data_IF_456650194975
#
_entry.id   IF_456650194975
#
_cell.length_a   1.000
_cell.length_b   1.000
_cell.length_c   1.000
_cell.angle_alpha   90.00
_cell.angle_beta   90.00
_cell.angle_gamma   90.00
#
_symmetry.space_group_name_H-M   'P 1'
#
loop_
_entity.id
_entity.type
_entity.pdbx_description
1 polymer ?
#
# COMPACT_ATOMS: atom_id res chain seq x y z
N UNK A 1 -1.11 8.24 -3.25
CA UNK A 1 0.28 8.50 -3.98
C UNK A 1 0.97 7.97 -3.05
N UNK A 2 2.63 7.56 -3.49
CA UNK A 2 3.18 6.66 -3.50
C UNK A 2 4.33 7.17 -2.76
N UNK A 3 5.52 7.05 -1.85
CA UNK A 3 6.59 7.61 -0.72
C UNK A 3 7.16 8.51 -1.68
N UNK A 4 7.71 8.44 -2.68
CA UNK A 4 8.44 8.91 -3.96
C UNK A 4 7.52 10.16 -4.16
N UNK A 5 6.27 9.94 -5.26
CA UNK A 5 5.55 10.94 -5.46
C UNK A 5 5.46 11.91 -4.13
N UNK A 6 5.27 11.93 -3.19
CA UNK A 6 4.94 12.44 -1.65
C UNK A 6 6.11 13.31 -1.31
N UNK A 7 7.03 12.66 -1.48
CA UNK A 7 8.49 13.17 -1.74
C UNK A 7 8.82 14.62 -2.65
N UNK A 8 8.52 14.38 -3.54
CA UNK A 8 8.59 15.25 -4.83
C UNK A 8 7.24 16.05 -4.10
N UNK A 9 6.32 16.20 -4.19
CA UNK A 9 5.42 17.22 -3.63
C UNK A 9 5.77 17.91 -2.59
N UNK A 10 6.60 17.24 -1.78
CA UNK A 10 7.09 18.08 -0.33
C UNK A 10 8.84 18.60 -0.79
N UNK A 11 9.20 18.52 -2.14
CA UNK A 11 10.36 18.91 -2.46
C UNK A 11 11.40 18.62 -1.48
N UNK A 12 11.42 17.34 -1.17
CA UNK A 12 12.60 16.84 -0.22
C UNK A 12 13.03 16.30 -1.10
N UNK A 13 14.84 16.78 -0.94
CA UNK A 13 16.22 16.35 -1.85
C UNK A 13 17.07 16.15 -1.11
N UNK A 14 18.03 15.52 -1.94
CA UNK A 14 19.38 15.08 -1.51
C UNK A 14 19.03 13.68 -1.01
N UNK A 15 20.44 13.72 0.41
CA UNK A 15 20.35 12.85 1.46
C UNK A 15 19.56 12.56 1.90
N UNK A 16 18.58 13.13 2.39
CA UNK A 16 17.30 13.18 3.15
C UNK A 16 15.98 12.18 2.30
N UNK A 17 15.98 12.93 0.96
CA UNK A 17 15.09 12.45 -0.04
C UNK A 17 15.71 10.88 -0.38
N UNK A 18 16.76 10.46 -0.47
CA UNK A 18 17.53 8.87 -0.49
C UNK A 18 17.51 8.05 0.29
N UNK A 19 17.54 8.47 1.54
CA UNK A 19 17.43 8.19 3.05
C UNK A 19 15.92 7.22 3.42
N UNK A 20 15.04 8.26 2.38
CA UNK A 20 13.56 8.27 3.17
C UNK A 20 12.99 7.17 1.74
N UNK A 21 13.54 7.37 0.68
CA UNK A 21 12.96 6.41 -0.18
C UNK A 21 13.77 5.13 -0.55
N UNK A 22 14.98 4.79 0.35
CA UNK A 22 16.08 3.51 0.04
C UNK A 22 16.44 2.81 1.04
N UNK A 23 16.21 3.38 1.91
CA UNK A 23 16.29 2.68 3.76
C UNK A 23 14.98 2.73 4.42
N UNK A 24 15.35 1.29 5.44
CA UNK A 24 13.67 1.27 6.54
C UNK A 24 13.99 2.12 7.06
N UNK A 25 12.88 2.37 7.43
CA UNK A 25 11.95 3.52 8.10
C UNK A 25 11.36 2.98 9.33
N UNK A 26 11.86 2.72 10.56
CA UNK A 26 11.42 1.59 11.77
C UNK A 26 10.40 2.58 12.18
N UNK A 27 9.88 3.86 11.93
CA UNK A 27 8.96 4.93 12.61
C UNK A 27 8.25 5.48 11.45
N UNK A 28 7.07 6.00 11.36
CA UNK A 28 6.67 6.79 10.66
C UNK A 28 7.61 8.47 10.66
N UNK A 29 7.66 8.82 9.48
CA UNK A 29 8.35 10.01 8.89
C UNK A 29 6.95 11.44 9.29
N UNK A 30 7.41 12.31 9.85
CA UNK A 30 6.80 13.69 9.69
C UNK A 30 7.48 14.42 8.39
N UNK A 31 6.55 14.94 7.66
CA UNK A 31 7.17 15.88 6.42
C UNK A 31 6.29 17.30 6.25
N UNK A 32 7.29 18.23 6.40
CA UNK A 32 6.20 19.49 6.26
C UNK A 32 6.49 20.01 4.89
N UNK A 33 5.75 21.05 4.48
CA UNK A 33 6.01 22.01 3.70
C UNK A 33 5.43 23.44 4.03
N UNK A 34 5.73 24.75 3.44
CA UNK A 34 4.55 25.55 3.98
C UNK A 34 3.44 26.33 3.79
N UNK A 35 3.54 25.51 2.69
CA UNK A 35 1.89 25.81 1.87
C UNK A 35 0.92 24.64 1.93
N UNK A 36 1.28 23.32 2.38
CA UNK A 36 0.66 22.73 2.68
C UNK A 36 0.35 21.69 4.15
N UNK A 37 -0.53 21.05 3.92
CA UNK A 37 -0.92 20.44 5.58
C UNK A 37 0.03 19.55 5.84
N UNK A 38 0.44 19.29 7.25
CA UNK A 38 1.91 18.15 7.35
C UNK A 38 1.46 16.66 6.84
N UNK A 39 2.48 16.21 6.32
CA UNK A 39 2.03 14.62 6.09
C UNK A 39 2.78 13.68 6.26
N UNK A 40 2.73 12.31 6.76
CA UNK A 40 3.11 11.03 7.47
C UNK A 40 3.81 10.29 6.47
N UNK A 41 4.68 10.10 5.73
CA UNK A 41 5.10 8.80 5.15
C UNK A 41 5.24 7.52 6.39
N UNK A 42 4.69 6.77 6.26
CA UNK A 42 4.04 5.32 6.96
C UNK A 42 5.68 4.72 6.95
N UNK A 43 5.62 3.89 8.43
CA UNK A 43 6.84 2.95 8.68
C UNK A 43 7.10 2.04 7.83
N UNK A 44 7.91 0.96 7.52
CA UNK A 44 7.84 -0.27 7.22
C UNK A 44 8.82 -1.61 8.50
N UNK A 45 7.77 -0.77 9.69
CA UNK A 45 8.52 -2.15 10.87
C UNK A 45 8.15 -3.91 10.33
N UNK A 46 7.51 -3.79 9.64
CA UNK A 46 7.27 -5.45 9.40
C UNK A 46 8.41 -6.08 8.33
N UNK A 47 9.35 -4.79 7.92
CA UNK A 47 10.35 -5.57 7.44
C UNK A 47 11.90 -5.60 8.06
N UNK A 48 12.74 -5.91 7.87
CA UNK A 48 14.02 -5.75 8.23
C UNK A 48 15.64 -6.25 6.83
N UNK A 49 16.31 -5.28 7.09
CA UNK A 49 17.34 -5.99 5.64
C UNK A 49 17.97 -7.21 6.21
N UNK A 50 18.13 -7.74 7.42
CA UNK A 50 18.18 -9.06 7.56
C UNK A 50 17.45 -10.32 6.84
N UNK A 51 16.08 -9.87 6.77
CA UNK A 51 14.98 -10.85 6.51
C UNK A 51 15.21 -10.58 4.92
N UNK A 52 15.35 -9.52 4.33
CA UNK A 52 15.26 -8.92 3.20
C UNK A 52 16.06 -10.12 2.09
N UNK A 53 17.50 -9.77 3.03
CA UNK A 53 18.71 -10.38 1.90
C UNK A 53 18.38 -12.04 2.18
N UNK A 54 17.66 -12.87 3.12
CA UNK A 54 17.11 -14.19 2.61
C UNK A 54 16.22 -14.63 1.82
N UNK A 55 15.60 -13.65 1.26
CA UNK A 55 14.29 -13.73 0.68
C UNK A 55 14.38 -13.16 -0.81
N UNK A 56 15.55 -12.36 -1.32
CA UNK A 56 15.47 -11.36 -2.07
C UNK A 56 15.88 -12.00 -3.66
N UNK A 57 15.55 -12.15 -4.61
CA UNK A 57 15.76 -13.17 -5.84
C UNK A 57 17.82 -12.44 -5.94
N UNK A 58 18.41 -13.18 -6.46
CA UNK A 58 20.07 -12.49 -6.55
C UNK A 58 19.68 -11.16 -7.02
N UNK A 59 20.69 -10.58 -7.18
CA UNK A 59 21.37 -8.88 -7.73
C UNK A 59 20.39 -8.36 -6.95
N UNK A 60 19.16 -8.15 -6.32
CA UNK A 60 18.15 -7.40 -5.49
C UNK A 60 19.20 -6.83 -4.48
N UNK A 61 19.14 -5.57 -4.09
CA UNK A 61 19.42 -5.18 -2.35
C UNK A 61 18.20 -4.72 -2.11
N UNK A 62 18.54 -4.95 -0.36
CA UNK A 62 17.13 -3.98 0.71
C UNK A 62 17.24 -2.89 -0.02
N UNK A 63 18.32 -2.27 -0.38
CA UNK A 63 17.81 -0.50 -0.99
C UNK A 63 16.67 -0.44 -2.00
N UNK A 64 17.24 -1.52 -2.96
CA UNK A 64 16.31 -1.45 -4.27
C UNK A 64 14.93 -2.08 -4.16
N UNK A 65 14.94 -2.73 -3.32
CA UNK A 65 13.47 -3.29 -2.80
C UNK A 65 12.91 -1.95 -1.79
N UNK A 66 13.54 -1.55 -0.87
CA UNK A 66 12.87 -0.49 -0.26
C UNK A 66 12.03 0.70 -1.40
N UNK A 67 13.28 1.43 -2.13
CA UNK A 67 13.20 2.15 -3.82
C UNK A 67 12.12 1.19 -4.21
N UNK A 68 11.77 0.52 -4.88
CA UNK A 68 10.52 -0.38 -5.39
C UNK A 68 9.31 -0.20 -4.89
N UNK A 69 9.36 -0.27 -3.67
CA UNK A 69 8.13 -0.51 -2.89
C UNK A 69 7.94 0.89 -2.53
N UNK A 70 8.85 2.08 -2.12
CA UNK A 70 8.56 3.35 -1.97
C UNK A 70 8.16 4.12 -3.63
N UNK A 71 7.77 3.56 -4.83
CA UNK A 71 7.89 4.12 -6.29
C UNK A 71 6.08 3.79 -6.39
N UNK A 72 5.59 2.86 -5.54
CA UNK A 72 4.21 2.71 -5.82
C UNK A 72 2.95 2.89 -4.90
N UNK A 73 2.03 3.02 -5.32
CA UNK A 73 0.80 3.59 -4.30
C UNK A 73 -0.09 1.70 -4.09
N UNK A 74 0.14 1.65 -3.02
CA UNK A 74 -0.55 0.44 -2.66
C UNK A 74 -1.96 0.35 -2.40
N UNK A 75 -2.63 -0.65 -2.53
CA UNK A 75 -4.02 -0.93 -1.88
C UNK A 75 -4.43 -2.23 -1.47
N UNK A 76 -5.39 -2.37 -0.45
CA UNK A 76 -6.00 -3.30 -0.06
C UNK A 76 -6.95 -4.13 -0.63
N UNK A 77 -7.43 -5.47 -0.96
CA UNK A 77 -8.24 -5.93 -1.63
C UNK A 77 -9.17 -6.67 -1.16
N UNK A 78 -8.99 -6.92 0.59
CA UNK A 78 -9.60 -7.30 1.20
C UNK A 78 -9.38 -6.58 2.52
N UNK A 79 -11.04 -6.16 2.69
CA UNK A 79 -11.91 -5.97 4.24
C UNK A 79 -10.56 -6.45 5.33
N UNK A 80 -11.03 -7.44 5.74
CA UNK A 80 -10.44 -8.67 6.59
C UNK A 80 -8.89 -8.18 6.56
N UNK A 81 -8.38 -7.66 5.78
CA UNK A 81 -6.63 -7.52 6.06
C UNK A 81 -6.70 -5.89 6.45
N UNK A 82 -7.08 -5.15 5.79
CA UNK A 82 -7.52 -3.64 6.69
C UNK A 82 -7.51 -4.28 7.94
N UNK A 83 -8.81 -4.77 9.12
CA UNK A 83 -8.79 -4.34 10.17
C UNK A 83 -7.79 -5.44 10.59
N UNK A 84 -7.36 -6.38 10.23
CA UNK A 84 -6.13 -6.72 10.90
C UNK A 84 -5.28 -5.94 10.96
N UNK A 85 -4.79 -5.01 9.80
CA UNK A 85 -3.75 -4.07 10.12
C UNK A 85 -4.23 -3.03 11.03
N UNK A 86 -5.53 -2.28 11.00
CA UNK A 86 -5.47 -1.34 12.35
C UNK A 86 -5.85 -1.76 13.66
N UNK A 87 -5.54 -3.68 13.95
CA UNK A 87 -5.58 -3.61 15.01
C UNK A 87 -4.36 -4.46 15.60
N UNK A 88 -3.08 -3.76 14.86
CA UNK A 88 -2.02 -4.27 15.13
C UNK A 88 -1.41 -3.96 15.87
N UNK A 89 -0.53 -3.53 17.35
CA UNK A 89 0.42 -3.27 17.94
C UNK A 89 0.63 -1.73 17.36
N UNK A 90 0.91 -1.32 16.63
CA UNK A 90 1.68 -0.55 15.81
C UNK A 90 0.59 0.86 15.72
N UNK A 91 -0.77 0.42 15.18
CA UNK A 91 -1.75 1.04 14.73
C UNK A 91 -2.73 0.73 15.42
N UNK A 92 -3.81 0.17 16.35
CA UNK A 92 -4.71 0.07 17.24
C UNK A 92 -5.07 1.57 17.98
N UNK A 93 -4.17 2.33 18.24
CA UNK A 93 -4.42 3.43 19.02
C UNK A 93 -4.41 4.53 18.18
N UNK A 94 -3.99 4.92 17.06
CA UNK A 94 -3.89 5.46 15.91
C UNK A 94 -5.41 6.01 14.89
N UNK A 95 -6.33 7.06 15.41
CA UNK A 95 -7.42 6.96 14.55
C UNK A 95 -6.45 7.11 12.85
N UNK A 96 -7.04 6.61 11.71
CA UNK A 96 -6.65 5.87 10.61
C UNK A 96 -8.10 6.61 9.59
N UNK A 97 -7.92 7.60 8.72
CA UNK A 97 -8.53 7.13 7.55
C UNK A 97 -9.14 6.46 6.75
N UNK A 98 -10.00 5.44 6.03
CA UNK A 98 -9.83 4.66 5.41
C UNK A 98 -10.68 4.84 4.40
N UNK A 99 -10.34 4.78 2.70
CA UNK A 99 -11.18 4.97 2.25
C UNK A 99 -11.60 3.61 1.59
N UNK A 100 -13.01 3.55 0.84
CA UNK A 100 -13.31 2.44 0.29
C UNK A 100 -13.51 3.01 -1.42
N UNK A 101 -12.70 2.03 -2.31
CA UNK A 101 -12.68 2.72 -3.62
C UNK A 101 -13.32 1.66 -4.65
N UNK A 102 -14.01 1.92 -5.21
CA UNK A 102 -14.47 1.41 -6.33
C UNK A 102 -13.12 0.44 -7.17
N UNK A 103 -12.86 -0.63 -7.57
CA UNK A 103 -12.14 -1.34 -7.98
C UNK A 103 -12.38 -1.28 -9.32
N UNK A 104 -13.55 -1.50 -9.65
CA UNK A 104 -13.73 -1.26 -11.36
C UNK A 104 -13.47 0.02 -12.15
N UNK A 105 -13.74 1.15 -11.43
CA UNK A 105 -13.46 2.48 -11.97
C UNK A 105 -11.90 2.68 -11.79
N UNK A 106 -11.70 2.15 -10.60
CA UNK A 106 -9.72 2.49 -10.84
C UNK A 106 -9.45 1.66 -11.81
N UNK A 107 -9.82 0.59 -12.25
CA UNK A 107 -9.08 -0.26 -13.24
C UNK A 107 -9.40 0.10 -14.41
N UNK A 108 -10.64 0.68 -14.93
CA UNK A 108 -10.78 1.14 -16.12
C UNK A 108 -10.44 2.26 -16.51
N UNK A 109 -9.66 3.31 -15.11
CA UNK A 109 -8.84 4.50 -15.74
C UNK A 109 -7.66 4.21 -15.56
N UNK A 110 -6.90 3.13 -14.58
CA UNK A 110 -5.58 2.57 -14.33
C UNK A 110 -4.98 1.45 -14.99
N UNK A 111 -5.47 0.80 -15.71
CA UNK A 111 -4.86 -0.30 -16.13
C UNK A 111 -3.57 -0.66 -16.60
N UNK A 112 -3.60 0.30 -17.57
CA UNK A 112 -1.84 -0.27 -18.33
C UNK A 112 -0.62 0.12 -16.95
N UNK A 113 -1.20 0.90 -15.93
CA UNK A 113 -0.20 1.24 -14.94
C UNK A 113 -0.54 0.07 -13.78
N UNK A 114 -1.51 -0.51 -13.21
CA UNK A 114 -1.70 -1.18 -12.56
C UNK A 114 -1.07 -2.71 -12.12
N UNK A 115 -0.25 -2.90 -11.33
CA UNK A 115 0.64 -4.44 -10.98
C UNK A 115 -0.51 -5.01 -9.86
N UNK A 116 -0.36 -6.17 -9.99
CA UNK A 116 -0.72 -6.89 -8.67
C UNK A 116 0.43 -7.93 -7.93
N UNK A 117 0.38 -8.06 -6.93
CA UNK A 117 0.79 -8.81 -5.71
C UNK A 117 0.44 -9.91 -5.17
N UNK A 118 1.05 -11.31 -5.46
CA UNK A 118 0.29 -12.27 -4.82
C UNK A 118 1.14 -12.23 -3.00
N UNK A 119 1.46 -11.64 -3.16
CA UNK A 119 2.15 -11.62 -1.10
C UNK A 119 1.54 -9.90 -0.93
N UNK A 120 1.60 -9.78 0.48
CA UNK A 120 1.76 -8.73 1.08
C UNK A 120 3.99 -8.53 0.82
N UNK A 121 4.10 -7.48 0.03
CA UNK A 121 5.35 -7.36 -0.56
C UNK A 121 6.09 -6.44 0.55
N UNK A 122 5.15 -5.74 1.77
CA UNK A 122 5.75 -4.61 2.47
C UNK A 122 6.13 -5.66 4.21
N UNK A 123 5.86 -6.95 4.48
CA UNK A 123 6.41 -7.54 5.27
C UNK A 123 7.40 -9.02 4.93
N UNK A 124 8.03 -8.76 5.78
CA UNK A 124 8.89 -10.28 6.06
C UNK A 124 9.12 -10.84 7.52
N UNK A 125 7.60 -10.72 7.98
CA UNK A 125 7.32 -11.35 9.44
C UNK A 125 6.91 -12.40 8.69
N UNK A 126 7.64 -13.76 9.94
CA UNK A 126 6.53 -14.64 10.23
C UNK A 126 7.47 -15.84 8.97
N UNK A 127 6.82 -15.91 7.58
CA UNK A 127 7.56 -16.90 6.66
C UNK A 127 7.87 -16.01 5.44
N UNK A 128 8.95 -15.37 5.21
CA UNK A 128 9.15 -14.55 4.41
C UNK A 128 8.84 -15.00 3.10
N UNK A 129 8.27 -14.90 1.91
CA UNK A 129 8.27 -15.49 0.48
C UNK A 129 9.15 -15.30 -0.43
N UNK A 130 9.74 -15.65 -1.20
CA UNK A 130 10.79 -15.23 -2.29
C UNK A 130 10.32 -13.74 -2.63
N UNK A 131 11.54 -12.64 -3.15
CA UNK A 131 10.86 -11.74 -3.38
C UNK A 131 11.93 -10.85 -4.64
N UNK A 132 11.02 -10.17 -5.39
CA UNK A 132 11.75 -9.80 -6.60
C UNK A 132 11.50 -9.12 -7.53
N UNK A 133 12.11 -8.44 -8.61
CA UNK A 133 11.07 -8.14 -9.75
C UNK A 133 9.65 -8.58 -10.21
N UNK A 134 9.78 -10.08 -10.32
CA UNK A 134 8.12 -11.30 -10.65
C UNK A 134 7.64 -11.21 -9.40
N UNK A 135 7.85 -10.13 -8.22
CA UNK A 135 6.89 -10.28 -7.46
C UNK A 135 5.83 -9.62 -8.07
N UNK A 136 5.78 -8.46 -9.12
CA UNK A 136 4.50 -7.45 -8.85
C UNK A 136 4.49 -8.27 -10.42
N UNK A 137 2.76 -8.33 -11.17
CA UNK A 137 2.92 -8.59 -12.20
C UNK A 137 2.33 -7.69 -12.58
N UNK A 138 1.95 -7.33 -14.66
CA UNK A 138 0.64 -6.84 -15.03
C UNK A 138 -0.69 -7.42 -14.84
N UNK A 139 -1.70 -7.16 -15.03
CA UNK A 139 -3.68 -7.79 -14.56
C UNK A 139 -3.11 -9.56 -15.80
N UNK A 140 -2.35 -8.80 -16.78
CA UNK A 140 -2.76 -9.60 -17.69
C UNK A 140 -1.93 -10.86 -17.92
N UNK A 141 -0.84 -10.73 -16.88
CA UNK A 141 0.34 -11.52 -16.99
C UNK A 141 -0.21 -12.36 -15.19
N UNK A 142 -1.22 -11.83 -14.76
CA UNK A 142 -1.55 -12.36 -12.91
C UNK A 142 -1.87 -13.70 -13.75
N UNK A 143 -0.95 -15.13 -12.81
CA UNK A 143 -1.62 -16.55 -12.83
C UNK A 143 -2.69 -16.79 -11.73
N UNK A 144 -3.94 -16.01 -12.54
CA UNK A 144 -5.41 -15.64 -11.72
C UNK A 144 -5.93 -16.78 -11.45
N UNK A 145 -6.20 -17.73 -12.51
CA UNK A 145 -6.85 -19.05 -12.58
C UNK A 145 -6.07 -20.20 -11.66
N UNK A 146 -4.90 -20.12 -12.12
CA UNK A 146 -3.62 -21.10 -11.86
C UNK A 146 -4.07 -21.52 -10.02
N UNK A 147 -3.54 -19.93 -9.56
CA UNK A 147 -3.68 -19.87 -8.11
C UNK A 147 -5.29 -19.71 -7.21
N UNK A 148 -6.41 -19.63 -7.96
CA UNK A 148 -7.39 -19.92 -7.52
C UNK A 148 -8.18 -20.89 -7.02
N UNK A 149 -7.94 -22.29 -7.90
CA UNK A 149 -7.99 -23.47 -7.86
C UNK A 149 -7.35 -23.90 -6.04
N UNK A 150 -6.14 -23.52 -5.31
CA UNK A 150 -5.58 -23.65 -4.28
C UNK A 150 -5.86 -22.36 -2.57
N UNK A 151 -6.47 -21.16 -3.54
CA UNK A 151 -6.21 -20.73 -2.35
C UNK A 151 -7.62 -19.70 -2.66
N UNK A 152 -7.99 -19.20 -1.59
CA UNK A 152 -9.08 -18.27 -0.83
C UNK A 152 -8.58 -17.05 -1.98
N UNK A 153 -9.93 -16.41 -2.41
CA UNK A 153 -10.25 -15.01 -2.97
C UNK A 153 -9.34 -13.80 -2.35
N UNK A 154 -9.06 -13.73 -1.21
CA UNK A 154 -8.49 -12.60 0.14
C UNK A 154 -7.24 -13.11 -0.01
N UNK A 155 -6.75 -14.35 -0.81
CA UNK A 155 -5.22 -14.87 -0.52
C UNK A 155 -4.84 -14.93 -2.19
N UNK A 156 -5.88 -14.74 -2.96
CA UNK A 156 -5.22 -15.25 -4.38
C UNK A 156 -4.39 -13.71 -5.11
N UNK A 157 -5.05 -12.32 -5.02
CA UNK A 157 -4.52 -11.55 -5.15
C UNK A 157 -4.55 -10.21 -4.31
N UNK A 158 -3.33 -10.59 -3.44
CA UNK A 158 -3.09 -9.96 -1.92
C UNK A 158 -2.65 -8.25 -1.78
N UNK A 159 -1.96 -7.89 -2.90
CA UNK A 159 -2.34 -6.33 -3.16
C UNK A 159 -2.70 -5.77 -4.27
N UNK A 160 -3.00 -4.54 -4.73
CA UNK A 160 -3.09 -4.02 -6.06
C UNK A 160 -2.45 -2.59 -6.10
N UNK A 161 -1.37 -2.35 -7.10
CA UNK A 161 -0.69 -1.41 -6.94
C UNK A 161 -0.44 -0.66 -7.99
N UNK A 162 -0.50 1.00 -7.63
CA UNK A 162 -0.43 1.71 -9.32
C UNK A 162 0.96 2.74 -8.82
N UNK A 163 1.90 2.53 -10.13
CA UNK A 163 2.84 3.28 -10.12
C UNK A 163 2.67 5.10 -9.72
N UNK A 164 3.74 5.01 -8.80
CA UNK A 164 3.87 6.46 -8.71
C UNK A 164 2.69 7.26 -8.13
N UNK A 165 1.45 7.36 -8.57
CA UNK A 165 0.29 7.89 -7.91
C UNK A 165 -1.11 8.21 -8.76
N UNK A 166 -2.23 7.93 -8.22
CA UNK A 166 -3.72 7.97 -8.73
C UNK A 166 -3.87 9.23 -8.26
N UNK A 167 -3.63 10.45 -9.22
CA UNK A 167 -4.14 11.84 -8.70
C UNK A 167 -5.46 12.06 -8.97
N UNK A 168 -6.26 11.58 -9.59
CA UNK A 168 -8.09 11.22 -9.93
C UNK A 168 -8.65 10.16 -8.81
N UNK A 169 -7.84 10.07 -7.40
CA UNK A 169 -8.11 8.87 -6.98
C UNK A 169 -10.02 9.65 -6.20
N UNK A 170 -10.42 10.92 -6.14
CA UNK A 170 -11.60 11.11 -5.72
C UNK A 170 -12.55 10.96 -6.49
N UNK A 171 -12.23 10.29 -8.01
CA UNK A 171 -13.47 9.95 -8.99
C UNK A 171 -13.76 8.32 -8.35
N UNK A 172 -12.93 7.63 -7.66
CA UNK A 172 -13.03 6.42 -7.59
C UNK A 172 -13.27 6.17 -5.87
N UNK A 173 -13.51 7.13 -5.47
CA UNK A 173 -13.64 6.84 -4.07
C UNK A 173 -15.43 6.43 -3.55
N UNK A 174 -15.64 5.94 -2.97
CA UNK A 174 -17.23 5.21 -2.65
C UNK A 174 -17.45 5.19 -1.23
N UNK A 175 -16.63 5.30 0.00
CA UNK A 175 -16.98 6.33 1.10
C UNK A 175 -16.04 6.21 1.56
N UNK A 176 -15.64 7.37 2.76
CA UNK A 176 -14.29 7.43 3.73
C UNK A 176 -14.89 7.48 5.37
N UNK A 177 -14.68 7.04 6.01
CA UNK A 177 -14.56 6.32 7.33
C UNK A 177 -13.04 6.86 7.96
N UNK A 178 -13.43 7.51 9.69
CA UNK A 178 -12.53 7.29 10.41
C UNK A 178 -12.30 6.25 11.17
N UNK A 179 -11.58 5.36 11.85
CA UNK A 179 -11.45 3.86 12.45
C UNK A 179 -10.17 3.94 13.31
N UNK A 180 -10.86 3.73 14.53
CA UNK A 180 -9.25 3.18 15.39
C UNK A 180 -9.84 1.59 15.69
N UNK A 181 -8.57 0.68 15.65
CA UNK A 181 -8.74 -0.21 16.08
C UNK A 181 -9.60 -1.45 15.98
N UNK A 182 -11.10 -1.55 16.00
CA UNK A 182 -12.04 -2.40 15.45
C UNK A 182 -13.21 -1.37 15.17
N UNK A 183 -12.69 -0.37 15.80
CA UNK A 183 -14.61 1.09 15.77
C UNK A 183 -14.29 1.62 14.64
N UNK A 184 -15.28 1.80 13.94
CA UNK A 184 -15.44 3.06 13.24
C UNK A 184 -15.99 4.28 13.88
N UNK A 185 -15.39 5.51 13.62
CA UNK A 185 -15.54 6.54 14.53
C UNK A 185 -16.62 7.50 14.40
N UNK A 186 -16.47 7.73 12.70
CA UNK A 186 -17.56 8.24 11.89
C UNK A 186 -17.15 7.74 10.09
N UNK A 187 -18.32 8.05 9.56
CA UNK A 187 -18.27 8.43 8.49
C UNK A 187 -17.92 9.90 8.00
N UNK A 188 -17.01 9.73 7.01
CA UNK A 188 -16.46 11.43 6.86
C UNK A 188 -17.26 11.97 5.69
N UNK A 189 -17.34 11.08 4.13
CA UNK A 189 -18.23 11.28 3.46
C UNK A 189 -18.30 10.01 2.44
N UNK A 190 -19.47 10.01 1.73
CA UNK A 190 -20.06 8.98 0.99
C UNK A 190 -20.70 9.39 -0.46
N UNK A 191 -20.21 8.53 -1.31
CA UNK A 191 -20.87 9.01 -2.49
C UNK A 191 -21.98 8.79 -3.07
N UNK A 192 -22.58 9.42 -4.06
CA UNK A 192 -24.41 9.07 -4.50
C UNK A 192 -24.19 7.23 -5.21
N UNK A 193 -23.13 6.89 -6.15
CA UNK A 193 -22.73 5.40 -5.78
C UNK A 193 -22.48 4.55 -5.03
N UNK A 194 -22.63 4.82 -3.40
CA UNK A 194 -22.22 3.53 -2.76
C UNK A 194 -23.20 2.64 -2.38
N UNK A 195 -22.86 1.83 -1.88
CA UNK A 195 -24.05 0.79 -1.16
C UNK A 195 -23.71 0.66 0.24
N UNK A 196 -24.39 0.46 1.52
CA UNK A 196 -24.66 0.13 2.30
C UNK A 196 -23.56 -0.77 2.67
N UNK A 197 -22.97 -1.76 2.43
CA UNK A 197 -21.57 -2.07 2.11
C UNK A 197 -20.22 -1.61 1.92
N UNK A 198 -20.46 -0.44 1.66
CA UNK A 198 -18.98 0.10 1.12
C UNK A 198 -19.01 1.33 2.62
N UNK A 199 -18.17 0.26 3.12
CA UNK A 199 -17.29 0.56 4.32
C UNK A 199 -15.95 -0.67 4.63
N UNK A 200 -15.45 -0.13 5.35
CA UNK A 200 -13.78 -0.57 5.87
C UNK A 200 -14.12 -2.07 6.17
#
# INVERSE_FOLDING_TARGET
MSSTALLEDYVIQGDQRTRLETMRRPESVHIAHPDRLGAIIRDQKPMSDAALIKCLDAGLTPNQWYALLNSRTFFWLSRDRIWRLLKARAYRNLPQTVLTIDTASLVAAHRERIWLSPINSGSTLFKPQPRGLGTFMRIGDFPFEERSGTRAAANNVVELLVEHSVPDMADHVLAVHEVINDKLLGEIWRSPDADDNDHP
#
